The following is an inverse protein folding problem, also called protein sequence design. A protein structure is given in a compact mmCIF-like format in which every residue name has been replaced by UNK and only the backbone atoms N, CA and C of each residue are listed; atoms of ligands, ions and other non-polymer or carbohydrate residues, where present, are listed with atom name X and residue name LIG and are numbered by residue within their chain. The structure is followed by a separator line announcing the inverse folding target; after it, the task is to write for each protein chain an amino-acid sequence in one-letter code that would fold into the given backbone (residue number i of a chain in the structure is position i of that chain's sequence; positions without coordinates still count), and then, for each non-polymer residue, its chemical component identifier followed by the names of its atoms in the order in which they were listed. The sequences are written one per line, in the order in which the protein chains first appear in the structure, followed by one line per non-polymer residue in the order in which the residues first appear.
data_IF_836897897529
#
_entry.id   IF_836897897529
#
_cell.length_a   1.000
_cell.length_b   1.000
_cell.length_c   1.000
_cell.angle_alpha   90.00
_cell.angle_beta   90.00
_cell.angle_gamma   90.00
#
_symmetry.space_group_name_H-M   'P 1'
#
loop_
_entity.id
_entity.type
_entity.pdbx_description
1 polymer ?
#
# COMPACT_ATOMS: atom_id res chain seq x y z
N UNK A 1 -12.80 -18.34 9.06
CA UNK A 1 -12.19 -17.75 8.52
C UNK A 1 -13.10 -16.19 8.91
N UNK A 2 -12.04 -15.09 9.71
CA UNK A 2 -12.33 -13.66 9.58
C UNK A 2 -13.22 -13.31 8.71
N UNK A 3 -14.39 -12.47 9.00
CA UNK A 3 -14.83 -11.58 7.60
C UNK A 3 -15.13 -10.16 8.55
N UNK A 4 -14.70 -9.33 7.92
CA UNK A 4 -14.97 -7.92 8.08
C UNK A 4 -15.42 -7.03 6.96
N UNK A 5 -16.05 -6.09 7.19
CA UNK A 5 -16.58 -4.94 6.76
C UNK A 5 -16.09 -3.61 6.91
N UNK A 6 -15.71 -2.75 5.59
CA UNK A 6 -15.17 -1.56 6.31
C UNK A 6 -16.03 -0.63 5.51
N UNK A 7 -16.40 0.94 5.27
CA UNK A 7 -17.10 1.60 4.86
C UNK A 7 -16.41 2.30 4.11
N UNK A 8 -16.37 2.61 2.65
CA UNK A 8 -15.60 3.84 1.91
C UNK A 8 -16.42 4.80 1.87
N UNK A 9 -15.91 6.09 1.51
CA UNK A 9 -16.03 7.75 1.04
C UNK A 9 -15.22 7.51 -0.29
N UNK A 10 -15.75 8.31 -1.46
CA UNK A 10 -15.31 9.22 -2.18
C UNK A 10 -13.85 9.75 -2.00
N UNK A 11 -12.83 9.43 -2.39
CA UNK A 11 -11.57 9.85 -2.49
C UNK A 11 -10.75 9.33 -1.33
N UNK A 12 -11.44 8.43 -0.56
CA UNK A 12 -10.67 6.97 0.28
C UNK A 12 -9.80 6.28 -0.78
N UNK A 13 -8.69 5.79 -0.30
CA UNK A 13 -7.70 5.08 -0.81
C UNK A 13 -7.54 4.07 0.31
N UNK A 14 -7.88 2.42 -0.37
CA UNK A 14 -7.76 0.97 -0.10
C UNK A 14 -7.05 0.52 -0.25
N UNK A 15 -5.63 0.11 0.67
CA UNK A 15 -4.09 -0.54 0.40
C UNK A 15 -4.21 -1.40 0.87
N UNK A 16 -3.97 -2.96 0.23
CA UNK A 16 -3.97 -4.29 0.76
C UNK A 16 -2.36 -4.78 0.05
N UNK A 17 -2.01 -5.39 1.36
CA UNK A 17 -0.59 -5.97 0.88
C UNK A 17 -0.31 -7.13 1.67
N UNK A 18 0.67 -7.47 1.67
CA UNK A 18 1.40 -8.82 1.80
C UNK A 18 2.65 -8.56 2.79
N UNK A 19 2.77 -8.96 4.11
CA UNK A 19 3.31 -8.90 4.93
C UNK A 19 5.01 -8.40 4.46
N UNK A 20 5.40 -8.91 3.31
CA UNK A 20 6.75 -8.46 2.51
C UNK A 20 6.67 -6.98 2.53
N UNK A 21 5.89 -6.24 2.67
CA UNK A 21 5.41 -4.65 2.28
C UNK A 21 6.10 -4.19 3.84
N UNK A 22 5.03 -4.50 4.76
CA UNK A 22 4.89 -3.90 6.64
C UNK A 22 6.27 -4.15 7.19
N UNK A 23 6.47 -5.28 6.97
CA UNK A 23 7.96 -6.25 7.64
C UNK A 23 9.49 -5.30 7.65
N UNK A 24 9.30 -4.24 6.37
CA UNK A 24 10.41 -3.47 5.84
C UNK A 24 9.91 -1.88 5.74
N UNK A 25 8.92 -1.57 5.78
CA UNK A 25 8.35 -0.65 5.86
C UNK A 25 7.66 0.02 6.63
N UNK A 26 7.87 0.93 7.37
CA UNK A 26 6.57 1.56 8.38
C UNK A 26 5.16 2.17 7.85
N UNK A 27 4.08 2.15 8.63
CA UNK A 27 2.81 3.06 8.37
C UNK A 27 2.74 4.36 7.83
N UNK A 28 3.94 4.91 8.69
CA UNK A 28 4.33 6.34 8.47
C UNK A 28 4.76 6.67 6.85
N UNK A 29 5.48 6.14 6.83
CA UNK A 29 5.85 5.79 4.86
C UNK A 29 5.03 5.87 4.13
N UNK A 30 4.65 4.19 4.45
CA UNK A 30 3.48 3.82 3.43
C UNK A 30 2.51 4.93 3.16
N UNK A 31 1.84 5.56 4.77
CA UNK A 31 0.88 6.52 4.67
C UNK A 31 1.18 7.78 3.80
N UNK A 32 2.78 8.21 3.43
CA UNK A 32 3.04 9.33 2.79
C UNK A 32 3.14 9.20 1.58
N UNK A 33 3.43 7.65 1.10
CA UNK A 33 3.35 7.15 -0.59
C UNK A 33 1.84 7.21 -1.04
N UNK A 34 1.09 6.54 -0.13
CA UNK A 34 -0.17 6.19 -0.53
C UNK A 34 -1.17 7.27 -0.81
N UNK A 35 -0.72 8.48 -0.01
CA UNK A 35 -1.93 9.59 -0.15
C UNK A 35 -1.44 10.70 -1.32
N UNK A 36 -0.56 11.14 -1.93
CA UNK A 36 -0.15 11.93 -3.00
C UNK A 36 -0.54 11.74 -3.75
N UNK A 37 -1.47 13.10 -4.59
CA UNK A 37 -1.48 13.15 -5.64
C UNK A 37 -0.28 13.04 -6.70
N UNK A 38 -0.96 11.94 -7.25
CA UNK A 38 -0.06 11.06 -8.33
C UNK A 38 -0.35 10.22 -9.14
N UNK A 39 -1.87 9.51 -8.70
CA UNK A 39 -2.21 8.60 -9.39
C UNK A 39 -1.78 7.28 -8.59
N UNK A 40 -2.47 6.09 -8.49
CA UNK A 40 -2.63 4.81 -8.01
C UNK A 40 -1.45 3.99 -8.22
N UNK A 41 -1.10 4.48 -9.32
CA UNK A 41 -0.23 3.30 -10.06
C UNK A 41 1.54 3.86 -9.49
N UNK A 42 1.33 5.11 -9.64
CA UNK A 42 2.78 5.72 -9.02
C UNK A 42 2.67 5.13 -7.68
N UNK A 43 2.36 5.50 -6.57
CA UNK A 43 2.20 5.00 -5.01
C UNK A 43 2.69 3.63 -5.08
N UNK A 44 1.74 2.60 -5.80
CA UNK A 44 2.37 1.30 -5.91
C UNK A 44 3.33 0.79 -6.43
N UNK A 45 4.16 1.76 -7.65
CA UNK A 45 5.29 1.17 -8.19
C UNK A 45 6.50 2.01 -6.81
N UNK A 46 6.24 2.83 -6.25
CA UNK A 46 7.17 3.32 -5.05
C UNK A 46 6.93 2.50 -4.02
N UNK A 47 6.19 1.87 -3.50
CA UNK A 47 5.84 0.75 -2.52
C UNK A 47 6.77 0.01 -2.68
N UNK A 48 6.73 -0.59 -3.98
CA UNK A 48 7.60 -2.08 -4.39
C UNK A 48 8.72 -1.27 -4.33
N UNK A 49 9.43 -0.26 -5.30
CA UNK A 49 10.47 0.23 -5.17
C UNK A 49 11.31 0.24 -3.65
N UNK A 50 10.66 0.59 -2.55
CA UNK A 50 11.35 1.64 -1.32
C UNK A 50 11.57 -0.33 -0.94
N UNK A 51 10.60 -0.89 -0.90
CA UNK A 51 10.58 -2.81 0.14
C UNK A 51 11.62 -3.50 -0.63
N UNK A 52 12.45 -3.22 -2.06
CA UNK A 52 13.30 -3.89 -2.74
C UNK A 52 14.27 -3.38 -2.22
N UNK A 53 14.62 -2.00 -2.06
CA UNK A 53 15.60 -1.23 -1.74
C UNK A 53 15.94 -1.53 -0.23
N UNK A 54 14.88 -1.67 0.49
CA UNK A 54 15.65 -2.43 2.09
C UNK A 54 15.14 -4.00 2.17
N UNK A 55 15.62 -4.70 0.84
CA UNK A 55 15.92 -5.68 0.94
C UNK A 55 15.30 -6.76 0.31
N UNK A 56 13.95 -6.51 0.59
CA UNK A 56 12.90 -7.43 0.03
C UNK A 56 13.17 -9.00 0.33
N UNK A 57 13.55 -9.26 1.82
CA UNK A 57 13.69 -11.01 2.29
C UNK A 57 12.61 -11.50 1.69
N UNK A 58 11.25 -11.56 1.13
CA UNK A 58 10.76 -11.83 0.80
C UNK A 58 9.85 -11.68 -0.30
N UNK A 59 8.25 -12.01 -0.77
CA UNK A 59 7.62 -11.79 -2.12
C UNK A 59 6.52 -10.37 -1.53
N UNK A 60 6.81 -9.51 -2.62
CA UNK A 60 5.85 -8.34 -1.80
C UNK A 60 5.17 -8.48 -3.34
N UNK A 61 3.54 -7.69 -2.18
CA UNK A 61 2.14 -7.63 -3.15
C UNK A 61 1.52 -6.69 -2.71
N UNK A 62 1.06 -5.55 -3.49
CA UNK A 62 0.62 -4.45 -3.35
C UNK A 62 -0.70 -4.26 -3.91
N UNK A 63 -1.79 -4.08 -3.83
CA UNK A 63 -2.98 -3.42 -4.78
C UNK A 63 -3.95 -1.96 -3.96
N UNK A 64 -3.34 -1.02 -4.45
CA UNK A 64 -3.59 0.36 -4.20
C UNK A 64 -5.54 0.28 -4.89
N UNK A 65 -6.57 0.51 -4.40
CA UNK A 65 -7.88 0.89 -4.97
C UNK A 65 -8.02 2.26 -4.31
N UNK A 66 -8.69 3.19 -5.48
CA UNK A 66 -9.46 4.49 -4.98
C UNK A 66 -10.74 4.55 -5.56
N UNK A 67 -11.27 5.35 -4.53
CA UNK A 67 -12.69 5.52 -4.91
C UNK A 67 -13.27 6.83 -5.44
N UNK A 68 -13.49 6.76 -6.63
CA UNK A 68 -14.02 7.70 -7.32
C UNK A 68 -15.56 8.17 -7.74
#
# INVERSE_FOLDING_TARGET
VALGRISLKVGDRLLLCSDGLTNVVDDATINAIARPPGGIAKAVAALVALTKEAGAPDNVTVILAEVA
#
